data_IF_495823812002
#
_entry.id   IF_495823812002
#
_cell.length_a   1.000
_cell.length_b   1.000
_cell.length_c   1.000
_cell.angle_alpha   90.00
_cell.angle_beta   90.00
_cell.angle_gamma   90.00
#
_symmetry.space_group_name_H-M   'P 1'
#
loop_
_entity.id
_entity.type
_entity.pdbx_description
1 polymer ?
#
# COMPACT_ATOMS: atom_id res chain seq x y z
N UNK A 1 15.85 -73.51 -10.04
CA UNK A 1 16.74 -72.59 -9.05
C UNK A 1 16.36 -71.79 -8.58
N UNK A 2 16.07 -72.04 -7.17
CA UNK A 2 14.84 -71.09 -6.09
C UNK A 2 16.26 -70.73 -5.65
N UNK A 3 16.39 -69.45 -5.14
CA UNK A 3 16.68 -68.24 -4.37
C UNK A 3 15.56 -67.18 -3.40
N UNK A 4 15.56 -66.94 -2.21
CA UNK A 4 13.90 -66.34 -2.03
C UNK A 4 13.95 -64.76 -1.49
N UNK A 5 12.46 -64.37 -1.31
CA UNK A 5 12.52 -63.59 -1.12
C UNK A 5 12.57 -62.56 0.33
N UNK A 6 13.17 -61.97 0.26
CA UNK A 6 13.95 -61.30 2.00
C UNK A 6 12.76 -59.70 1.42
N UNK A 7 11.61 -59.76 1.71
CA UNK A 7 11.15 -58.80 2.56
C UNK A 7 11.61 -58.36 3.62
N UNK A 8 12.31 -57.03 3.96
CA UNK A 8 12.62 -56.06 4.93
C UNK A 8 11.73 -54.95 5.17
N UNK A 9 11.17 -55.76 6.38
CA UNK A 9 9.77 -54.32 7.06
C UNK A 9 10.26 -52.98 7.46
N UNK A 10 11.53 -52.62 6.59
CA UNK A 10 11.41 -50.85 6.52
C UNK A 10 10.59 -49.63 6.26
N UNK A 11 9.38 -49.87 5.16
CA UNK A 11 8.97 -49.10 4.74
C UNK A 11 7.65 -48.77 5.03
N UNK A 12 7.39 -49.51 6.09
CA UNK A 12 5.90 -49.47 6.87
C UNK A 12 5.81 -49.10 8.64
N UNK A 13 7.56 -48.64 9.23
CA UNK A 13 7.65 -47.99 9.90
C UNK A 13 7.80 -46.83 10.25
N UNK A 14 8.72 -46.51 8.71
CA UNK A 14 9.05 -44.89 8.67
C UNK A 14 7.77 -44.09 8.60
N UNK A 15 6.88 -44.64 7.89
CA UNK A 15 5.35 -43.83 7.40
C UNK A 15 4.86 -44.22 8.46
N UNK A 16 4.67 -44.75 9.37
CA UNK A 16 3.60 -44.63 10.74
C UNK A 16 4.02 -43.85 11.66
N UNK A 17 5.69 -43.82 11.88
CA UNK A 17 6.09 -42.45 13.02
C UNK A 17 6.14 -41.09 12.15
N UNK A 18 5.77 -41.24 10.72
CA UNK A 18 5.59 -38.92 10.37
C UNK A 18 4.20 -39.26 10.19
N UNK A 19 3.01 -39.76 10.72
CA UNK A 19 2.01 -39.70 11.05
C UNK A 19 1.73 -39.52 12.91
N UNK A 20 2.80 -39.63 13.33
CA UNK A 20 2.64 -39.76 15.08
C UNK A 20 3.27 -37.98 15.23
N UNK A 21 4.49 -37.55 14.73
CA UNK A 21 4.51 -36.35 15.00
C UNK A 21 3.79 -35.19 14.04
N UNK A 22 2.14 -35.24 14.64
CA UNK A 22 2.38 -34.18 14.11
C UNK A 22 2.72 -32.80 15.09
N UNK A 23 3.23 -31.53 14.37
CA UNK A 23 3.92 -30.02 14.80
C UNK A 23 2.88 -29.85 15.75
N UNK A 24 3.41 -29.53 16.92
CA UNK A 24 2.87 -28.87 18.06
C UNK A 24 2.75 -26.92 17.37
N UNK A 25 3.08 -26.96 16.77
CA UNK A 25 2.78 -25.65 15.80
C UNK A 25 1.27 -24.62 15.08
N UNK A 26 0.29 -26.11 15.14
CA UNK A 26 -1.10 -25.38 14.30
C UNK A 26 -1.92 -24.72 15.68
N UNK A 27 -1.98 -25.06 17.04
CA UNK A 27 -2.71 -25.14 18.08
C UNK A 27 -2.60 -23.11 18.29
N UNK A 28 -1.48 -22.59 18.04
CA UNK A 28 -1.27 -21.13 18.96
C UNK A 28 -2.15 -20.05 18.04
N UNK A 29 -2.34 -20.50 16.51
CA UNK A 29 -3.29 -19.62 15.58
C UNK A 29 -4.59 -19.83 15.33
N UNK A 30 -4.68 -20.85 16.10
CA UNK A 30 -6.68 -20.96 16.01
C UNK A 30 -7.16 -20.50 17.00
N UNK A 31 -6.62 -19.64 18.17
CA UNK A 31 -6.70 -18.39 18.87
C UNK A 31 -7.10 -17.16 18.62
N UNK A 32 -6.48 -16.64 17.40
CA UNK A 32 -6.54 -15.20 16.91
C UNK A 32 -8.06 -14.75 15.84
N UNK A 33 -8.75 -16.32 15.97
CA UNK A 33 -10.34 -15.33 15.32
C UNK A 33 -11.27 -16.17 15.72
N UNK A 34 -11.02 -15.85 17.54
CA UNK A 34 -12.51 -16.35 18.54
C UNK A 34 -12.45 -15.10 19.31
N UNK A 35 -13.51 -14.48 18.91
CA UNK A 35 -14.38 -13.55 19.37
C UNK A 35 -13.71 -11.95 19.19
N UNK A 36 -14.77 -10.96 18.94
CA UNK A 36 -14.41 -9.78 18.81
C UNK A 36 -15.10 -9.95 20.97
N UNK A 37 -14.05 -10.48 21.23
CA UNK A 37 -14.22 -9.92 22.93
C UNK A 37 -14.43 -8.21 23.27
N UNK A 38 -15.68 -7.44 23.42
CA UNK A 38 -15.11 -6.27 24.49
C UNK A 38 -14.03 -6.31 25.19
N UNK A 39 -12.74 -6.51 24.65
CA UNK A 39 -11.63 -5.56 25.71
C UNK A 39 -12.35 -4.37 26.13
N UNK A 40 -12.15 -3.88 27.64
CA UNK A 40 -12.27 -2.53 28.12
C UNK A 40 -11.35 -1.89 27.27
N UNK A 41 -11.36 -0.17 26.41
CA UNK A 41 -10.40 0.36 26.18
C UNK A 41 -9.28 0.83 26.60
N UNK A 42 -8.28 0.22 26.50
CA UNK A 42 -6.64 0.14 26.60
C UNK A 42 -6.59 1.95 26.62
N UNK A 43 -6.29 2.59 27.92
CA UNK A 43 -6.05 4.06 27.80
C UNK A 43 -4.76 4.55 28.21
N UNK A 44 -4.30 5.55 27.44
CA UNK A 44 -3.06 5.80 27.66
C UNK A 44 -3.10 7.35 27.53
N UNK A 45 -1.79 7.91 28.58
CA UNK A 45 -1.51 9.67 28.62
C UNK A 45 -0.60 9.98 27.34
N UNK A 46 -0.38 11.27 27.21
CA UNK A 46 0.81 11.57 25.99
C UNK A 46 1.69 12.39 27.24
N UNK A 47 3.01 11.63 26.57
CA UNK A 47 4.35 12.07 27.67
C UNK A 47 5.04 12.77 26.87
N UNK A 48 5.09 12.68 25.59
CA UNK A 48 5.94 13.94 24.90
C UNK A 48 5.53 13.82 23.02
N UNK A 49 5.80 14.86 22.82
CA UNK A 49 5.48 15.34 21.37
C UNK A 49 6.92 16.00 20.77
N UNK A 50 7.26 14.88 20.03
CA UNK A 50 8.68 15.50 19.25
C UNK A 50 8.05 15.37 17.59
N UNK A 51 7.66 16.71 16.93
CA UNK A 51 6.92 16.78 15.74
C UNK A 51 6.11 16.13 15.22
N UNK A 52 6.35 15.07 14.02
CA UNK A 52 5.13 13.84 14.19
C UNK A 52 5.13 12.48 14.97
N UNK A 53 6.21 12.27 15.92
CA UNK A 53 6.28 11.33 17.08
C UNK A 53 5.08 11.57 18.25
N UNK A 54 5.03 11.07 18.45
CA UNK A 54 4.12 11.17 19.85
C UNK A 54 4.56 9.79 21.05
N UNK A 55 4.86 10.08 22.03
CA UNK A 55 5.14 9.03 23.45
C UNK A 55 3.97 8.69 23.81
N UNK A 56 3.48 7.75 24.02
CA UNK A 56 2.08 7.69 24.83
C UNK A 56 2.96 7.14 25.68
N UNK A 57 2.39 7.01 27.00
CA UNK A 57 2.23 6.14 28.25
C UNK A 57 0.98 5.78 28.47
N UNK A 58 0.96 3.67 28.90
CA UNK A 58 0.07 3.26 30.02
C UNK A 58 0.28 3.05 30.68
N UNK A 59 -0.96 3.12 31.90
CA UNK A 59 -1.21 3.14 33.46
C UNK A 59 -1.25 1.42 33.33
N UNK A 60 -1.95 0.77 32.56
CA UNK A 60 -1.96 -0.65 32.38
C UNK A 60 -0.53 -1.61 31.80
N UNK A 61 -0.52 -2.71 32.28
CA UNK A 61 0.62 -3.79 32.12
C UNK A 61 0.45 -4.43 30.34
N UNK A 62 -0.57 -4.25 29.93
CA UNK A 62 -1.13 -4.38 28.51
C UNK A 62 -0.91 -3.41 27.90
N UNK A 63 0.08 -3.35 26.46
CA UNK A 63 0.71 -2.25 25.82
C UNK A 63 -0.13 -2.85 24.49
N UNK A 64 -0.65 -1.79 23.63
CA UNK A 64 -0.92 -1.98 22.24
C UNK A 64 -0.02 -2.31 21.57
N UNK A 65 -0.42 -3.44 20.88
CA UNK A 65 0.52 -3.85 19.85
C UNK A 65 1.08 -3.00 18.51
N UNK A 66 2.61 -3.61 18.13
CA UNK A 66 2.91 -2.85 17.24
C UNK A 66 2.19 -2.56 16.29
N UNK A 67 1.70 -1.19 15.16
CA UNK A 67 1.32 -0.93 13.79
C UNK A 67 -0.43 -0.67 14.56
N UNK A 68 -0.81 -0.83 15.61
CA UNK A 68 -2.45 -0.18 16.54
C UNK A 68 -2.09 1.06 16.36
N UNK A 69 -3.50 1.34 15.83
CA UNK A 69 -3.96 2.48 15.81
C UNK A 69 -4.67 3.13 17.43
N UNK A 70 -3.58 4.13 18.00
CA UNK A 70 -4.49 4.73 18.88
C UNK A 70 -5.57 6.19 18.54
N UNK A 71 -6.07 6.44 19.07
CA UNK A 71 -6.90 8.12 18.86
C UNK A 71 -7.12 9.11 20.32
N UNK A 72 -6.72 10.00 19.63
CA UNK A 72 -7.14 11.44 20.66
C UNK A 72 -7.95 12.04 19.89
N UNK A 73 -8.77 12.76 20.75
CA UNK A 73 -9.94 13.59 20.93
C UNK A 73 -9.11 14.70 20.95
N UNK A 74 -9.36 15.88 19.80
CA UNK A 74 -9.02 17.28 19.76
C UNK A 74 -9.88 17.92 19.48
N UNK A 75 -9.72 19.43 19.34
CA UNK A 75 -10.61 20.39 19.48
C UNK A 75 -11.02 20.09 17.76
N UNK A 76 -9.75 20.29 16.70
CA UNK A 76 -9.94 20.07 15.48
C UNK A 76 -10.70 18.81 15.23
N UNK A 77 -11.31 17.98 15.84
CA UNK A 77 -11.75 16.32 15.17
C UNK A 77 -10.99 15.17 16.19
N UNK A 78 -10.11 14.65 15.35
CA UNK A 78 -9.63 13.33 16.03
C UNK A 78 -8.33 13.02 15.08
N UNK A 79 -7.32 13.14 16.25
CA UNK A 79 -6.08 12.69 16.00
C UNK A 79 -5.82 11.14 15.60
N UNK A 80 -5.02 10.63 14.55
CA UNK A 80 -5.02 9.49 15.00
C UNK A 80 -3.37 8.84 14.71
N UNK A 81 -2.91 7.98 15.89
CA UNK A 81 -1.83 7.75 15.90
C UNK A 81 -0.95 6.20 15.48
N UNK A 82 -0.34 5.64 15.07
CA UNK A 82 0.13 4.64 14.50
C UNK A 82 1.27 3.98 15.52
N UNK A 83 1.37 3.12 16.30
CA UNK A 83 2.35 2.42 17.40
C UNK A 83 3.48 1.89 16.31
N UNK A 84 4.45 2.38 16.56
CA UNK A 84 5.86 2.03 16.00
C UNK A 84 6.77 1.18 16.39
N UNK A 85 6.73 1.67 18.07
CA UNK A 85 7.59 0.87 18.68
C UNK A 85 7.63 0.98 20.32
N UNK A 86 8.06 -0.20 20.70
CA UNK A 86 7.92 -0.11 22.28
C UNK A 86 9.07 0.37 22.95
N UNK A 87 9.08 1.43 23.85
CA UNK A 87 10.55 2.32 24.44
C UNK A 87 10.60 1.62 25.67
N UNK A 88 9.08 0.63 26.34
CA UNK A 88 9.74 0.78 27.69
C UNK A 88 9.30 1.61 28.77
N UNK A 89 9.19 0.97 29.89
CA UNK A 89 8.36 1.50 30.53
C UNK A 89 7.13 1.71 30.90
N UNK A 90 6.01 1.30 29.78
CA UNK A 90 4.90 1.00 29.34
C UNK A 90 4.23 2.50 28.54
N UNK A 91 5.69 2.53 27.97
CA UNK A 91 5.79 3.79 27.05
C UNK A 91 5.77 3.52 25.77
N UNK A 92 4.78 3.40 24.82
CA UNK A 92 4.99 3.56 23.19
C UNK A 92 5.22 5.02 22.42
N UNK A 93 6.40 4.81 21.34
CA UNK A 93 6.39 5.77 20.55
C UNK A 93 5.25 5.36 19.82
N UNK A 94 4.87 6.53 18.64
CA UNK A 94 3.69 6.63 18.00
C UNK A 94 3.99 7.33 16.44
N UNK A 95 3.53 7.52 15.27
CA UNK A 95 3.73 8.16 14.60
C UNK A 95 1.99 8.59 14.15
N UNK A 96 2.20 10.23 13.97
CA UNK A 96 0.91 10.90 13.80
C UNK A 96 0.57 10.43 12.65
N UNK A 97 -1.02 10.56 12.18
CA UNK A 97 -1.37 10.49 10.66
C UNK A 97 -1.74 12.36 10.13
N UNK A 98 -1.97 13.01 11.41
CA UNK A 98 -2.28 14.25 10.92
C UNK A 98 -1.50 15.15 12.10
N UNK A 99 -1.70 16.66 11.94
CA UNK A 99 -0.85 17.60 12.29
C UNK A 99 -0.89 17.39 14.09
N UNK A 100 0.11 17.83 14.71
CA UNK A 100 0.29 17.56 16.41
C UNK A 100 0.21 18.81 17.03
N UNK A 101 -0.05 19.66 16.19
CA UNK A 101 -0.21 21.48 16.88
C UNK A 101 -1.35 21.21 17.62
N UNK A 102 -1.06 22.27 18.63
CA UNK A 102 -1.55 21.72 19.65
C UNK A 102 -2.15 20.68 20.77
N UNK A 103 -1.40 19.66 20.78
CA UNK A 103 -1.30 18.42 21.50
C UNK A 103 -0.38 18.90 22.60
N UNK A 104 -1.50 18.80 23.38
CA UNK A 104 -0.38 18.55 25.22
C UNK A 104 -0.54 17.48 26.34
N UNK A 105 0.97 17.27 26.78
CA UNK A 105 0.60 16.33 27.49
C UNK A 105 0.13 15.79 28.64
N UNK A 106 -0.36 14.66 29.05
CA UNK A 106 -1.29 14.24 29.89
C UNK A 106 -2.90 13.93 28.98
N UNK A 107 -2.99 14.64 27.79
CA UNK A 107 -4.10 14.29 26.92
C UNK A 107 -4.44 12.79 26.50
N UNK A 108 -5.69 12.56 26.77
CA UNK A 108 -5.93 10.97 27.03
C UNK A 108 -5.63 10.16 25.52
N UNK A 109 -5.59 9.16 25.55
CA UNK A 109 -5.27 8.39 24.06
C UNK A 109 -5.96 7.29 24.42
N UNK A 110 -7.20 6.60 23.36
CA UNK A 110 -7.54 5.77 23.19
C UNK A 110 -6.96 4.63 22.39
N UNK A 111 -6.72 2.99 22.94
CA UNK A 111 -6.17 2.15 21.75
C UNK A 111 -7.49 1.95 21.27
N UNK A 112 -7.76 1.34 19.82
CA UNK A 112 -8.22 0.89 18.98
C UNK A 112 -8.29 -0.64 18.81
N UNK A 113 -7.53 -1.26 19.56
CA UNK A 113 -7.58 -2.21 19.48
C UNK A 113 -6.54 -3.07 17.99
N UNK A 114 -6.69 -2.61 16.99
CA UNK A 114 -5.77 -2.91 15.85
C UNK A 114 -5.25 -2.21 15.39
N UNK A 115 -5.00 -2.14 13.70
CA UNK A 115 -4.36 -1.88 12.92
C UNK A 115 -5.04 -0.57 12.25
N UNK A 116 -4.95 0.82 11.85
CA UNK A 116 -5.48 1.72 10.93
C UNK A 116 -6.32 1.19 9.85
N UNK A 117 -7.74 1.07 10.33
CA UNK A 117 -8.20 0.40 9.40
C UNK A 117 -9.32 1.31 8.52
N UNK A 118 -9.47 0.95 7.18
CA UNK A 118 -10.03 1.43 6.19
C UNK A 118 -11.58 1.06 5.46
N UNK A 119 -12.30 1.97 5.04
CA UNK A 119 -13.94 1.33 4.41
C UNK A 119 -12.93 0.51 3.04
N UNK A 120 -13.52 -0.31 2.79
CA UNK A 120 -13.33 -1.16 0.85
C UNK A 120 -15.22 -1.49 1.28
N UNK A 121 -14.81 -2.17 -0.54
CA UNK A 121 -16.04 -2.21 -1.36
C UNK A 121 -16.27 -1.06 -2.34
N UNK A 122 -17.42 -1.51 -3.07
CA UNK A 122 -17.52 -0.85 -4.22
C UNK A 122 -18.17 0.93 -3.50
N UNK A 123 -18.50 0.80 -2.26
CA UNK A 123 -19.31 1.95 -2.08
C UNK A 123 -17.75 3.87 -1.81
N UNK A 124 -16.30 2.99 -1.95
CA UNK A 124 -15.67 3.56 -2.47
C UNK A 124 -15.01 4.29 -3.60
N UNK A 125 -16.01 3.51 -4.77
CA UNK A 125 -15.74 3.93 -5.97
C UNK A 125 -16.24 4.97 -6.19
N UNK A 126 -15.63 6.38 -7.27
CA UNK A 126 -15.79 7.52 -6.93
C UNK A 126 -15.93 8.52 -5.74
N UNK A 127 -15.07 7.98 -4.68
CA UNK A 127 -14.62 8.88 -3.69
C UNK A 127 -13.18 9.29 -3.54
N UNK A 128 -12.93 10.34 -3.06
CA UNK A 128 -11.66 10.87 -2.26
C UNK A 128 -11.88 10.67 -0.71
N UNK A 129 -10.50 9.15 -0.43
CA UNK A 129 -10.71 9.12 0.67
C UNK A 129 -9.01 9.55 1.45
N UNK A 130 -8.79 10.04 2.23
CA UNK A 130 -7.22 9.80 3.25
C UNK A 130 -7.03 8.78 3.80
N UNK A 131 -5.67 8.49 4.48
CA UNK A 131 -4.80 7.74 4.69
C UNK A 131 -6.00 6.77 5.58
N UNK A 132 -6.52 7.53 6.83
CA UNK A 132 -7.23 6.74 7.86
C UNK A 132 -8.60 6.16 7.27
N UNK A 133 -8.87 6.54 5.98
CA UNK A 133 -9.95 6.06 5.45
C UNK A 133 -11.20 7.18 5.32
N UNK A 134 -11.18 7.98 5.74
CA UNK A 134 -11.93 9.33 5.75
C UNK A 134 -12.18 9.72 4.26
N UNK A 135 -13.98 10.50 4.19
CA UNK A 135 -13.66 10.84 3.16
C UNK A 135 -13.64 12.48 2.87
N UNK A 136 -12.56 12.85 1.96
CA UNK A 136 -12.48 14.04 2.04
C UNK A 136 -12.76 15.12 0.39
N UNK A 137 -13.72 14.76 0.26
CA UNK A 137 -14.75 14.78 -1.23
C UNK A 137 -16.23 15.84 -0.36
N UNK A 138 -16.17 16.15 0.61
CA UNK A 138 -17.54 16.67 0.80
C UNK A 138 -18.84 16.27 0.91
N UNK A 139 -18.95 14.50 0.11
CA UNK A 139 -20.26 14.28 -0.15
C UNK A 139 -20.76 13.47 0.53
N UNK A 140 -20.31 13.72 2.25
CA UNK A 140 -20.77 12.65 3.02
C UNK A 140 -19.92 11.48 3.46
N UNK A 141 -20.59 10.65 4.27
CA UNK A 141 -19.70 9.90 5.07
C UNK A 141 -20.04 7.97 4.30
N UNK A 142 -18.73 7.86 3.76
CA UNK A 142 -18.73 6.41 2.62
C UNK A 142 -19.17 4.99 3.76
N UNK A 143 -20.86 4.58 3.09
CA UNK A 143 -21.23 3.94 3.91
C UNK A 143 -21.19 2.59 3.45
N UNK A 144 -19.75 2.01 4.02
CA UNK A 144 -19.18 0.71 3.70
C UNK A 144 -19.47 -0.35 4.97
N UNK A 145 -19.68 -1.19 3.97
CA UNK A 145 -20.21 -2.43 4.71
C UNK A 145 -18.88 -3.09 5.80
N UNK A 146 -17.77 -3.08 5.38
CA UNK A 146 -16.51 -3.95 5.60
C UNK A 146 -15.44 -2.55 5.92
N UNK A 147 -14.50 -2.25 6.88
CA UNK A 147 -13.36 -2.45 7.19
C UNK A 147 -12.40 -3.17 7.16
N UNK A 148 -11.23 -3.00 6.48
CA UNK A 148 -9.66 -4.02 6.74
C UNK A 148 -8.85 -2.75 6.72
N UNK A 149 -7.96 -3.66 7.62
CA UNK A 149 -6.54 -3.25 7.78
C UNK A 149 -5.44 -2.61 7.54
N UNK A 150 -4.59 -1.64 7.14
CA UNK A 150 -4.29 -1.45 5.98
C UNK A 150 -2.68 -1.94 5.55
N UNK A 151 -2.62 -2.73 6.94
CA UNK A 151 -1.11 -3.32 7.23
C UNK A 151 -1.78 -5.12 7.09
N UNK A 152 -0.88 -5.58 6.03
CA UNK A 152 -1.33 -7.13 5.63
C UNK A 152 -0.38 -7.85 5.32
N UNK A 153 0.25 -8.79 5.38
CA UNK A 153 1.02 -9.93 5.14
C UNK A 153 0.65 -10.38 3.71
N UNK A 154 2.15 -10.18 3.29
CA UNK A 154 1.63 -10.29 1.40
C UNK A 154 1.06 -12.05 1.17
N UNK A 155 0.49 -11.70 -0.25
CA UNK A 155 0.11 -13.72 -0.26
C UNK A 155 1.23 -14.53 -0.33
N UNK A 156 0.53 -15.74 0.23
CA UNK A 156 1.65 -16.78 0.59
C UNK A 156 1.96 -17.30 -1.25
N UNK A 157 3.56 -18.15 -1.24
CA UNK A 157 3.78 -18.13 -2.47
C UNK A 157 2.80 -19.87 -2.66
N UNK A 158 1.96 -20.29 -2.44
CA UNK A 158 0.77 -21.19 -2.87
C UNK A 158 -0.53 -20.44 -3.47
N UNK A 159 -0.29 -18.95 -3.10
CA UNK A 159 -1.48 -18.37 -3.65
C UNK A 159 -1.19 -17.74 -4.49
N UNK A 160 0.53 -17.17 -5.19
CA UNK A 160 0.79 -16.69 -6.20
C UNK A 160 0.25 -17.63 -7.42
N UNK A 161 0.39 -17.24 -8.53
CA UNK A 161 -0.09 -17.50 -10.25
C UNK A 161 1.42 -17.44 -10.48
N UNK A 162 1.22 -18.45 -11.35
CA UNK A 162 2.49 -18.96 -11.97
C UNK A 162 2.07 -18.28 -13.99
N UNK A 163 0.87 -18.16 -13.67
CA UNK A 163 0.37 -17.87 -15.26
C UNK A 163 1.00 -16.43 -15.77
N UNK A 164 1.98 -16.23 -16.89
CA UNK A 164 2.70 -15.32 -17.43
C UNK A 164 1.24 -14.84 -18.77
N UNK A 165 0.43 -13.63 -18.32
CA UNK A 165 -0.68 -12.96 -19.14
C UNK A 165 -0.26 -11.66 -19.54
N UNK A 166 -0.39 -11.26 -20.61
CA UNK A 166 -0.36 -10.09 -21.29
C UNK A 166 -1.61 -9.05 -20.82
N UNK A 167 -1.76 -7.98 -20.43
CA UNK A 167 -2.77 -7.08 -20.06
C UNK A 167 -2.32 -5.87 -21.31
N UNK A 168 -3.58 -6.03 -22.36
CA UNK A 168 -3.56 -5.37 -23.26
C UNK A 168 -3.98 -3.90 -22.99
N UNK A 169 -3.05 -2.76 -23.02
CA UNK A 169 -3.24 -1.12 -22.11
C UNK A 169 -4.06 -0.62 -24.18
N UNK A 170 -4.06 -0.90 -25.23
CA UNK A 170 -4.60 -0.18 -26.11
C UNK A 170 -3.67 0.55 -26.23
N UNK A 171 -2.26 0.91 -25.88
CA UNK A 171 -1.34 1.94 -26.28
C UNK A 171 -0.31 1.57 -27.13
N UNK A 172 -0.45 1.05 -28.36
CA UNK A 172 0.62 1.02 -29.62
C UNK A 172 2.17 0.96 -29.13
N UNK A 173 2.53 1.66 -28.54
CA UNK A 173 4.06 1.94 -28.19
C UNK A 173 4.37 0.66 -26.92
N UNK A 174 3.18 0.80 -25.88
CA UNK A 174 3.40 0.30 -24.57
C UNK A 174 3.27 -1.60 -25.25
N UNK A 175 1.90 -1.64 -26.28
CA UNK A 175 1.71 -2.99 -26.24
C UNK A 175 2.40 -3.90 -27.13
N UNK A 176 3.46 -3.35 -27.65
CA UNK A 176 4.07 -3.78 -28.91
C UNK A 176 5.62 -3.51 -28.38
N UNK A 177 6.17 -2.75 -27.82
CA UNK A 177 7.73 -2.48 -27.40
C UNK A 177 7.71 -3.08 -26.10
N UNK A 178 6.63 -2.38 -24.66
CA UNK A 178 6.88 -3.05 -23.66
C UNK A 178 5.76 -3.71 -22.78
N UNK A 179 5.36 -4.44 -23.42
CA UNK A 179 3.69 -5.19 -23.27
C UNK A 179 3.70 -4.87 -21.64
N UNK A 180 2.89 -4.80 -21.03
CA UNK A 180 2.32 -5.03 -20.09
C UNK A 180 2.17 -6.46 -19.22
N UNK A 181 2.52 -7.17 -17.93
CA UNK A 181 2.52 -8.38 -18.00
C UNK A 181 0.97 -8.12 -16.90
N UNK A 182 0.22 -8.77 -17.02
CA UNK A 182 -0.89 -9.12 -15.89
C UNK A 182 -0.68 -9.16 -14.14
N UNK A 183 -1.04 -8.32 -13.51
CA UNK A 183 -0.97 -8.37 -12.09
C UNK A 183 1.06 -7.88 -11.80
N UNK A 184 1.33 -7.64 -12.81
CA UNK A 184 2.68 -7.12 -13.16
C UNK A 184 3.13 -5.75 -12.49
N UNK A 185 4.46 -5.31 -11.85
CA UNK A 185 4.73 -3.59 -11.20
C UNK A 185 4.81 -3.08 -12.55
N UNK A 186 4.26 -2.05 -13.29
CA UNK A 186 5.14 -1.14 -14.09
C UNK A 186 5.90 0.08 -13.22
N UNK A 187 6.86 0.33 -13.64
CA UNK A 187 7.64 1.32 -13.27
C UNK A 187 7.32 2.72 -14.52
N UNK A 188 6.65 3.78 -14.17
CA UNK A 188 6.39 4.99 -15.14
C UNK A 188 7.90 5.97 -15.15
N UNK A 189 8.75 6.28 -15.71
CA UNK A 189 10.07 7.21 -15.62
C UNK A 189 9.22 8.30 -15.93
N UNK A 190 9.67 9.10 -15.87
CA UNK A 190 9.56 10.46 -16.35
C UNK A 190 10.15 12.12 -16.06
N UNK A 191 10.52 12.77 -16.48
CA UNK A 191 10.26 14.23 -15.59
C UNK A 191 9.06 14.87 -15.22
N UNK A 192 9.08 16.42 -14.82
CA UNK A 192 8.17 17.26 -14.57
C UNK A 192 7.82 17.57 -16.28
N UNK A 193 6.40 17.36 -16.82
CA UNK A 193 5.87 17.79 -18.21
C UNK A 193 5.72 16.75 -19.45
N UNK A 194 6.33 15.79 -19.29
CA UNK A 194 6.27 14.56 -20.42
C UNK A 194 5.29 13.96 -20.18
N UNK A 195 4.33 14.10 -19.74
CA UNK A 195 2.66 13.33 -20.29
C UNK A 195 2.20 12.77 -18.75
N UNK A 196 3.00 12.42 -17.90
CA UNK A 196 2.90 10.59 -17.21
C UNK A 196 1.27 10.85 -16.73
N UNK A 197 0.86 12.16 -16.40
CA UNK A 197 -0.74 12.00 -16.15
C UNK A 197 -1.62 11.83 -16.88
N UNK A 198 -0.98 12.30 -17.76
CA UNK A 198 -1.96 12.09 -18.99
C UNK A 198 -1.98 10.59 -19.73
N UNK A 199 -0.84 9.74 -19.72
CA UNK A 199 -0.79 8.77 -19.99
C UNK A 199 -1.08 7.60 -18.50
N UNK A 200 -1.50 7.74 -17.36
CA UNK A 200 -1.80 7.44 -16.45
C UNK A 200 -3.55 7.50 -17.15
N UNK A 201 -4.06 8.07 -16.79
CA UNK A 201 -5.27 8.95 -16.88
C UNK A 201 -5.78 7.64 -18.52
N UNK A 202 -5.05 8.16 -19.53
CA UNK A 202 -5.31 7.06 -20.94
C UNK A 202 -5.71 5.57 -20.34
N UNK A 203 -4.51 4.94 -19.91
CA UNK A 203 -4.81 3.48 -19.14
C UNK A 203 -5.90 3.39 -18.29
N UNK A 204 -6.32 4.06 -17.30
CA UNK A 204 -7.62 3.80 -16.75
C UNK A 204 -8.59 3.83 -17.51
N UNK A 205 -8.48 5.42 -18.51
CA UNK A 205 -9.54 5.02 -19.54
C UNK A 205 -9.81 3.17 -20.53
N UNK A 206 -8.51 3.16 -21.01
CA UNK A 206 -8.92 2.10 -21.83
C UNK A 206 -9.01 1.17 -21.38
N UNK A 207 -8.52 0.74 -20.28
CA UNK A 207 -8.80 -0.57 -19.12
C UNK A 207 -10.17 -0.88 -18.67
N UNK A 208 -10.35 0.38 -18.71
CA UNK A 208 -12.10 0.49 -17.59
C UNK A 208 -12.84 0.08 -18.98
N UNK A 209 -12.82 0.83 -19.84
CA UNK A 209 -13.21 0.28 -21.13
C UNK A 209 -13.43 -0.90 -21.30
N UNK A 210 -12.49 -1.57 -21.67
CA UNK A 210 -11.85 -3.17 -22.17
C UNK A 210 -11.97 -4.30 -21.24
N UNK A 211 -11.50 -4.17 -20.28
CA UNK A 211 -11.61 -5.24 -18.80
C UNK A 211 -12.94 -4.91 -18.01
N UNK A 212 -13.01 -3.90 -17.61
CA UNK A 212 -14.37 -3.87 -16.45
C UNK A 212 -13.66 -3.62 -15.47
N UNK A 213 -13.01 -3.73 -15.20
CA UNK A 213 -11.78 -3.77 -13.92
C UNK A 213 -11.92 -2.17 -13.51
N UNK A 214 -11.79 -2.30 -11.58
CA UNK A 214 -11.66 -1.39 -11.35
C UNK A 214 -10.35 -0.88 -10.97
N UNK A 215 -10.21 0.62 -11.19
CA UNK A 215 -8.85 1.27 -10.69
C UNK A 215 -8.98 1.83 -9.07
N UNK A 216 -7.96 2.13 -8.86
CA UNK A 216 -7.37 2.43 -7.48
C UNK A 216 -6.48 3.71 -7.37
N UNK A 217 -6.53 4.57 -7.56
CA UNK A 217 -5.43 6.16 -7.95
C UNK A 217 -4.96 6.37 -6.19
N UNK A 218 -3.65 6.24 -6.19
CA UNK A 218 -3.23 6.32 -4.79
C UNK A 218 -2.09 7.47 -5.03
N UNK A 219 -2.15 8.80 -4.82
CA UNK A 219 -1.51 10.32 -4.41
C UNK A 219 -0.87 10.39 -3.47
N UNK A 220 0.46 9.59 -3.59
CA UNK A 220 1.59 9.05 -2.57
C UNK A 220 2.03 10.97 -2.39
N UNK A 221 2.53 11.45 -1.44
CA UNK A 221 3.01 13.15 -1.56
C UNK A 221 3.08 13.92 -2.58
N UNK A 222 1.95 13.98 -3.45
CA UNK A 222 1.48 14.80 -4.61
C UNK A 222 1.00 15.91 -3.93
N UNK A 223 0.87 16.97 -4.78
CA UNK A 223 0.54 18.36 -4.84
C UNK A 223 -1.03 18.47 -5.29
N UNK A 224 -1.48 18.98 -4.27
CA UNK A 224 -3.18 19.38 -4.16
C UNK A 224 -3.14 19.56 -5.33
N UNK A 225 -3.16 20.63 -6.25
CA UNK A 225 -3.47 21.33 -7.50
C UNK A 225 -3.81 19.89 -8.17
N UNK A 226 -2.52 19.39 -8.65
CA UNK A 226 -2.56 17.88 -9.80
C UNK A 226 -3.53 17.08 -9.37
N UNK A 227 -3.93 16.04 -7.92
CA UNK A 227 -4.77 15.73 -7.54
C UNK A 227 -6.29 16.56 -7.73
N UNK A 228 -6.68 17.69 -7.69
CA UNK A 228 -7.52 17.88 -7.84
C UNK A 228 -7.82 18.38 -9.52
N UNK A 229 -6.93 18.78 -10.43
CA UNK A 229 -7.12 18.33 -11.57
C UNK A 229 -7.01 16.96 -12.22
N UNK A 230 -6.73 16.15 -11.79
CA UNK A 230 -7.13 15.01 -11.83
C UNK A 230 -8.76 14.48 -11.54
N UNK A 231 -9.21 14.70 -10.38
CA UNK A 231 -10.03 14.20 -10.11
C UNK A 231 -11.51 15.35 -10.88
N UNK A 232 -11.29 16.48 -11.58
CA UNK A 232 -11.97 16.63 -12.65
C UNK A 232 -11.83 16.91 -13.87
N UNK A 233 -11.20 16.17 -13.94
CA UNK A 233 -10.90 15.36 -15.60
C UNK A 233 -11.35 13.79 -15.75
N UNK A 234 -11.16 13.42 -14.43
CA UNK A 234 -12.02 12.24 -14.71
C UNK A 234 -13.51 12.61 -14.22
N UNK A 235 -13.97 13.43 -13.54
CA UNK A 235 -15.68 13.64 -13.80
C UNK A 235 -15.91 13.72 -15.33
N UNK A 236 -15.36 15.10 -16.17
CA UNK A 236 -15.28 14.75 -17.35
C UNK A 236 -15.19 13.70 -18.12
N UNK A 237 -14.35 13.63 -18.17
CA UNK A 237 -14.33 11.66 -18.85
C UNK A 237 -15.32 10.69 -18.24
N UNK A 238 -15.68 10.94 -17.81
CA UNK A 238 -17.18 10.40 -17.14
C UNK A 238 -16.39 9.00 -16.30
N UNK A 239 -15.25 8.55 -16.53
CA UNK A 239 -14.69 7.58 -14.96
C UNK A 239 -14.93 7.90 -13.53
N UNK A 240 -15.55 8.84 -13.46
CA UNK A 240 -16.11 9.20 -11.83
C UNK A 240 -17.59 9.74 -12.14
N UNK A 241 -18.49 9.26 -12.29
CA UNK A 241 -19.58 9.29 -12.05
C UNK A 241 -20.68 9.32 -10.73
N UNK A 242 -20.91 11.08 -10.55
CA UNK A 242 -21.89 11.10 -9.47
C UNK A 242 -23.06 10.83 -8.74
N UNK A 243 -23.68 10.46 -10.09
CA UNK A 243 -24.85 10.05 -9.82
C UNK A 243 -25.28 8.55 -10.83
N UNK A 244 -23.93 8.19 -10.99
CA UNK A 244 -24.42 6.37 -11.64
C UNK A 244 -22.84 5.75 -10.43
N UNK A 245 -22.79 5.03 -11.86
CA UNK A 245 -21.15 3.96 -11.39
C UNK A 245 -19.98 4.53 -11.51
N UNK A 246 -19.33 4.50 -10.79
CA UNK A 246 -17.60 5.05 -11.22
C UNK A 246 -17.03 3.87 -10.85
N UNK A 247 -15.53 4.03 -11.80
CA UNK A 247 -15.02 2.70 -11.96
C UNK A 247 -13.45 3.14 -11.03
N UNK A 248 -13.04 4.19 -10.45
CA UNK A 248 -12.19 4.90 -9.67
C UNK A 248 -12.39 5.06 -8.30
N UNK A 249 -11.44 4.65 -7.33
CA UNK A 249 -11.15 4.97 -5.95
C UNK A 249 -9.77 5.65 -5.55
N UNK A 250 -9.96 7.14 -5.73
CA UNK A 250 -8.95 8.16 -5.35
C UNK A 250 -8.66 8.19 -3.83
N UNK A 251 -7.32 8.06 -3.47
CA UNK A 251 -6.74 8.11 -2.02
C UNK A 251 -5.40 8.81 -2.07
N UNK A 252 -5.69 10.04 -1.24
CA UNK A 252 -4.74 11.25 -1.04
C UNK A 252 -3.88 11.24 -0.14
N UNK A 253 -2.63 11.30 0.11
CA UNK A 253 -1.87 11.41 1.06
C UNK A 253 -1.14 12.72 0.76
N UNK A 254 -1.40 14.12 0.64
CA UNK A 254 -0.98 14.75 0.13
C UNK A 254 0.63 15.39 0.28
N UNK A 255 1.31 16.52 -0.15
CA UNK A 255 2.57 17.09 0.38
C UNK A 255 2.52 17.67 1.50
N UNK A 256 1.38 18.17 1.50
CA UNK A 256 1.18 19.34 2.91
C UNK A 256 0.35 18.36 4.41
N UNK A 257 0.28 17.18 4.21
CA UNK A 257 0.56 15.87 5.19
C UNK A 257 1.44 15.70 5.90
N UNK A 258 1.47 14.96 7.12
CA UNK A 258 2.75 14.83 8.04
C UNK A 258 3.82 13.39 7.26
N UNK A 259 4.66 13.33 7.58
CA UNK A 259 5.34 11.82 7.11
C UNK A 259 4.55 10.72 7.46
N UNK A 260 3.89 10.91 8.40
CA UNK A 260 3.20 9.91 9.18
C UNK A 260 2.27 9.07 7.83
N UNK A 261 1.53 10.02 7.46
CA UNK A 261 0.33 9.78 6.61
C UNK A 261 0.78 9.65 5.40
N UNK A 262 1.59 10.42 4.86
CA UNK A 262 2.70 9.77 3.51
C UNK A 262 3.21 8.69 3.40
N UNK A 263 3.72 8.01 4.16
CA UNK A 263 4.61 6.47 4.52
C UNK A 263 3.45 5.45 4.76
N UNK A 264 1.83 6.10 4.90
CA UNK A 264 1.14 4.95 4.70
C UNK A 264 0.16 4.62 3.84
N UNK A 265 -0.36 6.26 3.48
CA UNK A 265 -1.51 6.53 2.37
C UNK A 265 -1.23 5.13 0.87
N UNK A 266 0.16 4.81 0.64
CA UNK A 266 0.20 3.67 -0.37
C UNK A 266 -0.40 2.22 0.15
N UNK A 267 -0.51 2.11 1.40
CA UNK A 267 -0.88 0.62 1.92
C UNK A 267 -2.28 1.27 2.57
N UNK A 268 -3.17 1.73 2.06
CA UNK A 268 -4.43 2.19 2.52
C UNK A 268 -5.23 2.52 0.86
N UNK A 269 -4.11 2.97 -0.05
CA UNK A 269 -4.55 2.17 -1.66
C UNK A 269 -4.60 1.03 -1.89
N UNK A 270 -3.60 0.31 -1.30
CA UNK A 270 -3.25 -0.78 -1.33
C UNK A 270 -4.40 -2.22 -1.01
N UNK A 271 -4.54 -1.54 0.33
CA UNK A 271 -5.90 -2.31 1.04
C UNK A 271 -7.54 -2.25 -0.14
N UNK A 272 -8.02 -1.25 -0.41
CA UNK A 272 -9.09 -1.36 -1.45
C UNK A 272 -8.71 -2.04 -2.46
N UNK A 273 -7.30 -1.57 -3.11
CA UNK A 273 -7.19 -2.90 -4.44
C UNK A 273 -7.21 -4.50 -4.57
N UNK A 274 -6.87 -4.59 -3.15
CA UNK A 274 -6.68 -6.29 -2.53
C UNK A 274 -8.14 -6.16 -2.12
N UNK A 275 -9.50 -5.43 -1.80
CA UNK A 275 -10.55 -6.36 -1.44
C UNK A 275 -11.04 -6.53 -2.73
N UNK A 276 -11.09 -5.88 -4.03
CA UNK A 276 -11.58 -5.99 -4.91
C UNK A 276 -10.60 -7.19 -5.84
N UNK A 277 -9.25 -7.54 -5.89
CA UNK A 277 -8.92 -8.87 -5.95
C UNK A 277 -9.14 -9.91 -5.13
N UNK A 278 -9.65 -9.71 -3.71
CA UNK A 278 -9.44 -11.04 -3.06
C UNK A 278 -10.80 -11.16 -2.86
N UNK A 279 -11.84 -10.56 -2.33
CA UNK A 279 -13.17 -10.85 -2.15
C UNK A 279 -13.78 -10.61 -3.78
N UNK A 280 -13.95 -9.59 -4.57
CA UNK A 280 -14.66 -9.62 -5.40
C UNK A 280 -13.66 -10.64 -6.79
N UNK A 281 -12.93 -10.71 -6.73
CA UNK A 281 -12.37 -11.86 -7.59
C UNK A 281 -12.06 -10.80 -9.10
N UNK A 282 -11.50 -9.91 -8.96
CA UNK A 282 -11.80 -9.03 -10.04
C UNK A 282 -9.87 -8.75 -10.45
N UNK A 283 -9.66 -8.24 -11.63
CA UNK A 283 -8.36 -7.48 -12.05
C UNK A 283 -8.36 -5.89 -11.68
N UNK A 284 -7.82 -5.78 -10.71
CA UNK A 284 -7.37 -4.13 -10.47
C UNK A 284 -6.32 -3.53 -10.88
N UNK A 285 -6.41 -2.30 -11.26
CA UNK A 285 -4.86 -1.26 -11.65
C UNK A 285 -5.23 -0.60 -9.83
N UNK A 286 -3.57 -0.77 -10.27
CA UNK A 286 -2.78 0.50 -8.98
C UNK A 286 -2.29 1.14 -9.29
N UNK A 287 -2.88 2.65 -9.17
CA UNK A 287 -1.56 4.00 -9.46
C UNK A 287 -1.35 4.19 -8.43
N UNK A 288 0.31 4.51 -8.34
CA UNK A 288 0.95 5.07 -7.06
C UNK A 288 1.70 6.22 -7.82
N UNK A 289 1.20 7.19 -7.77
CA UNK A 289 2.09 8.84 -7.81
C UNK A 289 2.53 9.46 -6.67
N UNK A 290 3.71 9.10 -5.97
CA UNK A 290 4.96 8.85 -6.37
C UNK A 290 5.61 7.70 -5.58
N UNK A 291 6.02 6.47 -6.10
CA UNK A 291 6.55 5.28 -4.80
C UNK A 291 7.53 6.02 -4.14
N UNK A 292 8.84 7.10 -4.77
CA UNK A 292 9.65 7.65 -4.21
C UNK A 292 9.18 8.65 -2.86
N UNK A 293 8.11 9.25 -3.13
CA UNK A 293 7.21 9.61 -2.00
C UNK A 293 7.12 9.42 -0.58
N UNK A 294 6.85 7.52 -1.39
CA UNK A 294 6.32 6.51 0.06
C UNK A 294 7.59 6.95 0.82
N UNK A 295 8.90 6.48 0.34
CA UNK A 295 10.55 6.30 0.61
C UNK A 295 11.10 7.38 1.45
N UNK A 296 10.89 8.54 1.04
CA UNK A 296 11.03 9.56 1.20
C UNK A 296 10.50 9.95 2.37
N UNK A 297 9.00 9.89 2.91
CA UNK A 297 8.17 9.62 3.91
C UNK A 297 8.94 8.84 5.05
N UNK A 298 9.19 7.83 4.46
CA UNK A 298 9.83 6.31 5.34
C UNK A 298 11.05 6.84 6.34
N UNK A 299 12.06 8.29 4.98
CA UNK A 299 13.23 8.60 5.90
C UNK A 299 12.99 9.39 6.63
N UNK A 300 12.09 10.64 6.67
CA UNK A 300 11.52 11.30 7.79
C UNK A 300 11.48 10.69 8.98
N UNK A 301 10.35 9.47 8.87
CA UNK A 301 9.72 9.49 9.74
C UNK A 301 10.84 7.96 10.69
N UNK A 302 12.10 7.93 10.08
CA UNK A 302 12.85 6.68 10.56
C UNK A 302 14.00 7.76 11.70
N UNK A 303 14.21 9.00 10.54
CA UNK A 303 15.02 10.34 11.51
C UNK A 303 14.34 10.53 12.83
N UNK A 304 13.34 10.56 12.89
CA UNK A 304 12.38 11.04 13.88
C UNK A 304 12.35 9.53 14.76
N UNK A 305 12.56 8.71 14.50
CA UNK A 305 12.11 7.74 15.34
C UNK A 305 13.54 7.38 16.12
N UNK A 306 14.51 8.24 15.23
CA UNK A 306 15.94 8.03 16.17
C UNK A 306 16.61 7.13 15.75
N UNK A 307 16.58 6.34 14.86
CA UNK A 307 17.45 5.26 13.74
C UNK A 307 18.36 5.61 13.36
N UNK A 308 19.01 5.02 13.63
CA UNK A 308 20.56 5.70 12.34
C UNK A 308 20.83 5.27 11.16
N UNK A 309 21.04 6.61 10.63
CA UNK A 309 20.45 6.87 8.69
C UNK A 309 21.19 5.78 8.10
N UNK A 310 20.95 5.19 6.79
CA UNK A 310 21.96 4.13 5.70
C UNK A 310 22.37 5.03 5.16
N UNK A 311 22.69 4.52 4.06
CA UNK A 311 22.98 5.01 2.90
C UNK A 311 22.42 6.21 2.24
N UNK A 312 23.76 7.34 1.82
CA UNK A 312 22.70 8.64 1.56
C UNK A 312 21.91 9.35 2.07
N UNK A 313 21.34 8.85 3.37
CA UNK A 313 20.32 9.53 4.75
C UNK A 313 18.90 8.54 4.44
N UNK A 314 18.88 7.59 3.91
CA UNK A 314 17.60 6.58 3.64
C UNK A 314 17.43 6.09 5.17
N UNK A 315 16.49 5.74 4.98
CA UNK A 315 16.12 4.25 6.78
C UNK A 315 16.96 3.16 6.30
N UNK A 316 17.07 2.39 7.61
CA UNK A 316 17.71 1.33 7.37
C UNK A 316 17.12 0.08 7.11
N UNK A 317 15.66 0.38 7.18
CA UNK A 317 14.37 -0.53 6.50
C UNK A 317 14.14 -0.29 5.16
N UNK A 318 14.68 0.35 4.51
CA UNK A 318 14.33 0.67 3.25
C UNK A 318 13.78 -0.52 2.09
N UNK A 319 14.49 -1.86 2.59
CA UNK A 319 14.33 -2.81 1.49
C UNK A 319 13.05 -3.20 1.98
N UNK A 320 13.08 -3.37 3.38
CA UNK A 320 11.67 -4.19 3.90
C UNK A 320 10.63 -3.39 4.20
N UNK A 321 10.37 -1.99 3.73
CA UNK A 321 9.09 -1.44 3.74
C UNK A 321 8.98 -1.58 2.26
N UNK A 322 9.60 -1.39 1.42
CA UNK A 322 9.59 -1.64 -0.11
C UNK A 322 9.18 -3.03 -0.15
N UNK A 323 9.69 -3.71 0.58
CA UNK A 323 9.09 -4.99 0.16
C UNK A 323 7.84 -5.54 0.35
N UNK A 324 7.23 -5.09 1.69
CA UNK A 324 6.15 -5.09 2.14
C UNK A 324 4.89 -4.36 1.18
N UNK A 325 5.17 -3.41 0.80
CA UNK A 325 4.39 -2.66 -0.17
C UNK A 325 4.55 -3.55 -1.31
N UNK A 326 5.64 -3.93 -2.00
CA UNK A 326 5.67 -4.77 -3.11
C UNK A 326 4.98 -5.91 -3.38
N UNK A 327 5.58 -6.97 -2.20
CA UNK A 327 5.23 -8.45 -2.42
C UNK A 327 3.57 -8.43 -2.35
N UNK A 328 3.05 -7.29 -1.63
CA UNK A 328 1.34 -7.35 -1.82
C UNK A 328 0.96 -7.17 -3.17
N UNK A 329 1.47 -6.30 -4.06
CA UNK A 329 1.07 -6.21 -5.24
C UNK A 329 1.43 -7.57 -6.33
N UNK A 330 0.47 -8.23 -6.67
CA UNK A 330 0.81 -9.59 -7.29
C UNK A 330 -0.46 -10.06 -7.58
N UNK A 331 -0.26 -10.98 -8.36
CA UNK A 331 -1.56 -11.77 -8.78
C UNK A 331 -1.60 -13.22 -7.80
N UNK A 332 -3.15 -13.37 -7.33
CA UNK A 332 -3.70 -14.37 -6.95
C UNK A 332 -4.27 -15.01 -7.86
N UNK A 333 -4.75 -16.58 -7.08
CA UNK A 333 -5.69 -17.64 -7.92
C UNK A 333 -7.07 -16.82 -7.89
N UNK A 334 -7.48 -15.79 -7.58
CA UNK A 334 -8.64 -15.00 -7.31
C UNK A 334 -8.92 -14.00 -8.53
N UNK A 335 -7.44 -13.65 -8.24
CA UNK A 335 -7.17 -12.19 -9.07
C UNK A 335 -6.19 -11.46 -9.55
N UNK A 336 -6.02 -9.83 -9.88
CA UNK A 336 -4.64 -9.47 -10.18
C UNK A 336 -4.71 -8.23 -9.85
N UNK A 337 -4.00 -7.33 -9.36
CA UNK A 337 -3.65 -6.24 -9.02
C UNK A 337 -2.26 -5.83 -9.78
N UNK A 338 -2.64 -5.37 -10.55
CA UNK A 338 -1.79 -4.88 -11.68
C UNK A 338 -1.13 -3.05 -11.47
N UNK A 339 -0.31 -3.32 -10.82
CA UNK A 339 0.07 -1.59 -10.39
C UNK A 339 0.99 -0.85 -11.65
N UNK A 340 0.88 0.65 -11.65
CA UNK A 340 1.51 1.22 -12.80
C UNK A 340 2.24 2.97 -11.64
N UNK A 341 3.08 2.39 -11.37
CA UNK A 341 4.25 3.08 -10.48
C UNK A 341 4.57 4.54 -10.90
N UNK A 342 4.37 5.55 -10.64
CA UNK A 342 5.43 6.67 -11.24
C UNK A 342 6.74 6.93 -9.97
N UNK A 343 7.57 6.59 -10.88
CA UNK A 343 9.08 6.59 -9.97
C UNK A 343 9.99 7.77 -10.28
N UNK A 344 10.03 8.77 -9.29
CA UNK A 344 10.83 9.60 -9.50
C UNK A 344 12.28 9.52 -9.27
N UNK A 345 13.66 9.32 -10.24
CA UNK A 345 14.73 9.23 -9.87
C UNK A 345 15.44 10.90 -9.14
N UNK A 346 15.93 11.14 -7.65
CA UNK A 346 16.48 12.23 -7.49
C UNK A 346 17.48 12.26 -7.98
N UNK A 347 17.66 13.31 -8.94
CA UNK A 347 19.01 14.39 -9.38
C UNK A 347 19.45 13.02 -10.84
N UNK A 348 19.08 12.50 -11.27
CA UNK A 348 19.01 11.47 -12.39
C UNK A 348 20.00 10.26 -12.36
N UNK A 349 20.20 10.08 -10.85
CA UNK A 349 21.02 9.37 -10.31
C UNK A 349 20.03 8.13 -10.26
N UNK A 350 20.21 7.43 -11.03
CA UNK A 350 20.00 5.33 -10.84
C UNK A 350 20.57 4.47 -10.05
N UNK A 351 21.38 4.98 -9.60
CA UNK A 351 22.21 4.38 -8.34
C UNK A 351 22.03 4.78 -6.89
N UNK A 352 21.00 5.89 -6.59
CA UNK A 352 20.43 6.16 -5.75
C UNK A 352 19.74 4.73 -4.80
N UNK A 353 19.85 4.57 -3.70
CA UNK A 353 19.51 3.32 -2.93
C UNK A 353 17.54 3.32 -3.44
N UNK A 354 16.55 4.52 -3.24
CA UNK A 354 15.50 4.51 -3.27
C UNK A 354 14.70 3.68 -5.01
N UNK A 355 15.24 4.27 -5.86
CA UNK A 355 14.89 3.74 -7.12
C UNK A 355 15.73 2.29 -7.51
N UNK A 356 17.04 2.07 -6.95
CA UNK A 356 17.36 0.71 -6.85
C UNK A 356 16.62 -0.10 -6.39
N UNK A 357 16.71 0.09 -5.33
CA UNK A 357 15.51 -0.80 -4.42
C UNK A 357 14.26 -1.06 -5.31
N UNK A 358 13.80 -0.19 -5.64
CA UNK A 358 12.36 -0.04 -6.45
C UNK A 358 12.16 -0.82 -7.68
N UNK A 359 13.43 -0.54 -8.57
CA UNK A 359 13.92 -1.43 -9.25
C UNK A 359 13.73 -3.22 -9.93
N UNK A 360 14.09 -3.77 -8.34
CA UNK A 360 14.28 -5.22 -7.61
C UNK A 360 12.95 -6.05 -7.51
N UNK A 361 12.25 -4.48 -7.85
CA UNK A 361 10.55 -5.15 -7.90
C UNK A 361 9.99 -4.90 -9.31
N UNK A 362 10.41 -4.23 -10.34
CA UNK A 362 9.56 -3.98 -11.17
C UNK A 362 9.83 -5.05 -12.40
N UNK A 363 8.59 -5.35 -12.88
CA UNK A 363 8.61 -6.46 -13.80
C UNK A 363 8.17 -5.48 -15.61
N UNK A 364 8.05 -4.49 -15.55
CA UNK A 364 8.47 -3.71 -16.78
C UNK A 364 8.73 -2.20 -16.62
N UNK A 365 9.15 -1.33 -17.16
CA UNK A 365 9.54 -0.05 -17.29
C UNK A 365 8.97 0.60 -18.33
N UNK A 366 8.62 1.81 -18.08
CA UNK A 366 7.89 2.25 -19.42
C UNK A 366 8.65 4.13 -19.06
N UNK A 367 9.62 4.81 -20.11
CA UNK A 367 10.51 5.80 -19.96
C UNK A 367 9.99 6.61 -20.50
N UNK A 368 9.54 7.60 -20.12
CA UNK A 368 9.22 9.08 -20.78
C UNK A 368 9.65 9.87 -20.82
N UNK A 369 10.40 10.68 -22.13
CA UNK A 369 11.73 11.36 -22.29
C UNK A 369 11.36 12.71 -22.50
N UNK A 370 11.41 13.62 -22.27
CA UNK A 370 12.05 15.04 -22.57
C UNK A 370 11.95 15.09 -24.29
N UNK A 371 12.97 14.60 -24.61
CA UNK A 371 13.60 14.77 -25.84
C UNK A 371 12.15 14.18 -26.97
N UNK A 372 11.99 13.58 -26.65
CA UNK A 372 10.62 12.51 -27.47
C UNK A 372 9.10 14.15 -27.54
N UNK A 373 9.14 14.16 -26.35
CA UNK A 373 8.21 15.40 -26.19
C UNK A 373 8.00 16.72 -27.17
N UNK A 374 9.35 16.99 -26.72
CA UNK A 374 9.89 18.59 -27.71
C UNK A 374 9.68 18.29 -28.83
N UNK A 375 10.18 16.47 -29.40
CA UNK A 375 9.73 16.69 -30.99
C UNK A 375 7.73 16.23 -31.06
N UNK A 376 7.08 16.44 -30.37
CA UNK A 376 5.62 16.83 -30.36
C UNK A 376 5.32 15.58 -30.64
N UNK A 377 5.86 14.23 -29.91
CA UNK A 377 5.57 12.79 -30.02
C UNK A 377 4.60 12.54 -28.76
N UNK A 378 3.57 12.38 -28.62
CA UNK A 378 2.82 11.79 -27.60
C UNK A 378 2.10 10.46 -27.63
N UNK A 379 2.06 9.52 -26.86
CA UNK A 379 2.69 9.44 -25.52
C UNK A 379 4.23 9.52 -25.52
N UNK A 380 5.06 10.46 -25.13
CA UNK A 380 6.77 10.22 -24.97
C UNK A 380 7.78 9.65 -24.37
N UNK A 381 6.86 8.13 -25.00
CA UNK A 381 7.61 7.18 -24.38
C UNK A 381 8.99 6.46 -25.23
N UNK A 382 9.96 7.08 -24.67
CA UNK A 382 11.12 6.18 -25.06
C UNK A 382 11.20 4.46 -25.51
N UNK A 383 11.47 4.21 -26.65
CA UNK A 383 11.39 2.80 -27.34
C UNK A 383 12.68 2.46 -26.91
N UNK A 384 13.96 2.63 -26.68
CA UNK A 384 15.05 1.78 -26.42
C UNK A 384 14.77 1.51 -25.06
N UNK A 385 14.68 2.52 -24.09
CA UNK A 385 14.49 2.65 -22.57
C UNK A 385 14.03 1.41 -21.93
N UNK A 386 12.89 1.74 -23.03
CA UNK A 386 11.47 1.53 -21.85
C UNK A 386 11.92 -0.40 -22.41
N UNK A 387 11.34 -1.19 -21.28
CA UNK A 387 11.41 -2.91 -21.20
C UNK A 387 9.91 -3.57 -20.94
#
# INVERSE_FOLDING_TARGET
>A
MVLPRLYTATSRAAFKAAKQSAPLLSTSWKRCMASAAQSTPITGKVTAVIGAIVDVHFEQSELPAILNALEIKTPQGKLVLEVAQHLGENTVRTIAMDGTEGLVRGEKVLDTGGPISVPVGRETLGRIINVIGEPIDERGPIKSKLRKPIHADPPSFAEQSTSAEILETGIKVVDLLAPYARGGKIGLFGGAGVGKTVFIQELINNIAKAHGGFSVFTGVGERTREGNDLYREMKETGVINLEGESKVALVFGQMNEPPGARARVALTGLTIAEYFRDEEGQDVLLFIDNIFRFTQAGSEVSALLGRIPSAVGYQPTLATDMGLLQERITTTKKGSVTSVQAVYVPADDLTDPAPATTFAHLDATTVLSRGISELGIYPAVDPLDSK
#
